data_IF_568172392462
#
_entry.id   IF_568172392462
#
_cell.length_a   1.000
_cell.length_b   1.000
_cell.length_c   1.000
_cell.angle_alpha   90.00
_cell.angle_beta   90.00
_cell.angle_gamma   90.00
#
_symmetry.space_group_name_H-M   'P 1'
#
loop_
_entity.id
_entity.type
_entity.pdbx_description
1 polymer ?
#
# COMPACT_ATOMS: atom_id res chain seq x y z
N UNK A 1 -11.94 7.73 24.82
CA UNK A 1 -11.15 7.02 24.30
C UNK A 1 -11.65 5.72 23.30
N UNK A 2 -13.27 5.16 23.48
CA UNK A 2 -13.86 4.53 22.22
C UNK A 2 -13.83 5.31 21.22
N UNK A 3 -14.16 6.37 20.86
CA UNK A 3 -13.91 7.32 19.59
C UNK A 3 -12.83 7.46 19.05
N UNK A 4 -11.76 7.60 19.76
CA UNK A 4 -10.38 7.92 19.18
C UNK A 4 -9.71 6.50 18.44
N UNK A 5 -10.09 5.09 19.19
CA UNK A 5 -9.87 3.76 19.07
C UNK A 5 -10.58 3.97 17.72
N UNK A 6 -11.80 4.16 17.32
CA UNK A 6 -12.67 3.77 16.04
C UNK A 6 -12.10 4.67 14.87
N UNK A 7 -11.79 5.63 15.23
CA UNK A 7 -11.28 7.20 14.88
C UNK A 7 -9.46 6.63 13.99
N UNK A 8 -8.49 5.89 14.77
CA UNK A 8 -7.19 5.34 14.50
C UNK A 8 -7.28 4.42 13.82
N UNK A 9 -8.78 3.19 13.55
CA UNK A 9 -8.82 2.08 12.77
C UNK A 9 -9.08 2.37 11.43
N UNK A 10 -10.42 3.35 11.38
CA UNK A 10 -10.42 4.11 10.00
C UNK A 10 -9.08 4.17 9.53
N UNK A 11 -8.45 5.41 9.96
CA UNK A 11 -7.56 6.56 8.82
C UNK A 11 -6.18 4.89 9.10
N UNK A 12 -6.24 4.26 9.61
CA UNK A 12 -5.29 2.67 9.62
C UNK A 12 -5.78 1.42 8.72
N UNK A 13 -7.14 1.91 8.03
CA UNK A 13 -7.80 1.38 6.88
C UNK A 13 -7.61 1.76 5.92
N UNK A 14 -7.86 3.40 5.98
CA UNK A 14 -7.38 4.09 4.73
C UNK A 14 -6.41 4.06 4.19
N UNK A 15 -4.72 4.17 4.89
CA UNK A 15 -3.95 4.03 4.66
C UNK A 15 -3.27 2.83 4.27
N UNK A 16 -4.53 1.61 4.54
CA UNK A 16 -3.96 0.04 4.31
C UNK A 16 -4.15 0.18 2.25
N UNK A 17 -5.29 0.61 2.34
CA UNK A 17 -6.44 0.95 1.05
C UNK A 17 -5.70 1.94 0.14
N UNK A 18 -4.39 2.57 0.64
CA UNK A 18 -3.68 3.70 -0.12
C UNK A 18 -2.45 3.02 -0.61
N UNK A 19 -1.80 2.52 0.38
CA UNK A 19 -0.52 1.13 0.28
C UNK A 19 -1.01 -0.03 -0.89
N UNK A 20 -2.57 -0.79 -0.51
CA UNK A 20 -2.67 -1.37 -1.55
C UNK A 20 -3.42 -0.92 -3.20
N UNK A 21 -3.72 0.33 -3.73
CA UNK A 21 -3.40 1.29 -4.62
C UNK A 21 -1.81 1.23 -5.32
N UNK A 22 -1.38 1.48 -4.34
CA UNK A 22 0.17 1.83 -4.73
C UNK A 22 0.81 0.23 -5.06
N UNK A 23 0.16 -0.69 -4.40
CA UNK A 23 1.07 -2.09 -5.16
C UNK A 23 0.09 -2.52 -6.14
N UNK A 24 -1.11 -2.31 -6.28
CA UNK A 24 -1.53 -2.52 -7.92
C UNK A 24 -1.01 -1.92 -9.04
N UNK A 25 -0.46 -0.18 -8.50
CA UNK A 25 0.36 0.18 -9.66
C UNK A 25 1.44 -0.54 -9.85
N UNK A 26 2.43 -0.64 -8.83
CA UNK A 26 3.10 -1.00 -8.48
C UNK A 26 3.56 -2.56 -9.76
N UNK A 27 2.24 -3.41 -9.45
CA UNK A 27 2.22 -4.96 -10.39
C UNK A 27 2.02 -4.42 -11.75
N UNK A 28 1.39 -3.30 -11.71
CA UNK A 28 0.40 -2.98 -13.14
C UNK A 28 1.69 -2.08 -14.36
N UNK A 29 3.00 -1.31 -13.23
CA UNK A 29 4.21 -0.97 -14.20
C UNK A 29 4.72 -2.19 -14.73
N UNK A 30 4.59 -3.50 -14.00
CA UNK A 30 5.05 -4.63 -15.36
C UNK A 30 4.77 -5.30 -16.41
N UNK A 31 3.11 -4.58 -16.57
CA UNK A 31 2.57 -5.36 -17.57
C UNK A 31 2.27 -4.14 -18.72
N UNK A 32 2.49 -4.73 -19.90
CA UNK A 32 1.90 -3.62 -21.04
C UNK A 32 0.36 -3.85 -21.47
N UNK A 33 -0.06 -4.32 -20.62
CA UNK A 33 -1.56 -4.30 -20.67
C UNK A 33 -2.35 -3.88 -19.68
N UNK A 34 -1.83 -2.92 -18.90
CA UNK A 34 -2.16 -2.36 -17.44
C UNK A 34 -3.31 -0.93 -18.20
N UNK A 35 -4.22 -0.70 -17.38
CA UNK A 35 -4.99 0.71 -17.41
C UNK A 35 -4.19 1.46 -17.13
N UNK A 36 -4.35 2.85 -17.65
CA UNK A 36 -3.70 4.34 -17.66
C UNK A 36 -3.63 4.25 -16.35
N UNK A 37 -4.73 4.74 -15.76
CA UNK A 37 -4.74 5.06 -14.60
C UNK A 37 -4.26 4.39 -13.34
N UNK A 38 -4.03 2.88 -13.17
CA UNK A 38 -3.22 2.33 -12.89
C UNK A 38 -1.64 2.15 -12.94
N UNK A 39 -1.34 2.36 -14.42
CA UNK A 39 0.00 3.18 -14.53
C UNK A 39 0.68 4.14 -14.31
N UNK A 40 -0.27 5.67 -13.33
CA UNK A 40 -0.12 6.49 -13.28
C UNK A 40 0.38 5.97 -11.83
N UNK A 41 -0.54 5.60 -11.07
CA UNK A 41 -0.35 4.92 -9.88
C UNK A 41 1.04 4.10 -9.51
N UNK A 42 1.75 3.42 -10.55
CA UNK A 42 2.99 2.57 -10.13
C UNK A 42 4.10 3.56 -10.80
N UNK A 43 3.82 5.10 -11.52
CA UNK A 43 4.58 6.00 -11.90
C UNK A 43 4.68 6.81 -10.45
N UNK A 44 3.76 6.52 -9.58
CA UNK A 44 4.13 7.73 -8.33
C UNK A 44 5.19 6.78 -7.15
N UNK A 45 4.70 5.00 -7.23
CA UNK A 45 5.66 4.54 -6.54
C UNK A 45 6.41 4.60 -6.71
N UNK A 46 7.17 4.68 -8.04
CA UNK A 46 8.30 4.79 -8.81
C UNK A 46 9.44 5.89 -8.18
N UNK A 47 8.67 7.34 -8.33
CA UNK A 47 9.07 8.47 -7.81
C UNK A 47 9.40 8.44 -6.46
N UNK A 48 8.56 7.83 -5.55
CA UNK A 48 8.45 7.61 -3.77
C UNK A 48 9.82 6.51 -3.69
N UNK A 49 9.92 5.67 -4.52
CA UNK A 49 11.01 4.83 -4.03
C UNK A 49 12.43 5.34 -4.46
N UNK A 50 12.33 5.91 -5.77
CA UNK A 50 13.82 6.99 -5.84
C UNK A 50 13.71 8.01 -5.02
N UNK A 51 13.02 8.55 -4.27
CA UNK A 51 13.43 9.49 -3.44
C UNK A 51 14.07 8.68 -2.20
N UNK A 52 13.48 7.65 -1.76
CA UNK A 52 13.91 6.40 -0.64
C UNK A 52 14.94 6.11 -1.03
N UNK A 53 16.00 5.94 -1.86
CA UNK A 53 16.96 5.51 -2.22
C UNK A 53 16.89 3.77 -2.58
N UNK A 54 15.39 3.17 -3.25
CA UNK A 54 15.25 2.05 -3.36
C UNK A 54 16.07 2.15 -4.64
N UNK A 55 16.69 2.82 -5.60
CA UNK A 55 16.32 2.57 -6.71
C UNK A 55 17.32 1.71 -7.42
N UNK A 56 18.20 0.99 -6.95
CA UNK A 56 18.67 -0.54 -6.40
C UNK A 56 18.28 -1.51 -7.00
N UNK A 57 16.96 -1.37 -6.07
CA UNK A 57 16.47 -2.85 -6.16
C UNK A 57 15.25 -2.84 -7.31
N UNK A 58 14.98 -4.26 -8.04
CA UNK A 58 14.56 -4.44 -9.56
C UNK A 58 12.88 -4.00 -8.89
N UNK A 59 12.04 -3.52 -10.34
CA UNK A 59 10.75 -3.42 -9.94
C UNK A 59 9.81 -4.24 -9.16
N UNK A 60 10.41 -5.59 -9.35
CA UNK A 60 9.55 -6.54 -9.27
C UNK A 60 9.99 -7.16 -7.41
N UNK A 61 11.32 -6.82 -6.88
CA UNK A 61 11.32 -6.91 -5.78
C UNK A 61 10.81 -5.96 -4.94
N UNK A 62 10.89 -4.27 -5.47
CA UNK A 62 10.37 -3.30 -5.02
C UNK A 62 8.33 -3.86 -4.67
N UNK A 63 7.45 -4.32 -5.45
CA UNK A 63 6.33 -4.26 -5.84
C UNK A 63 5.92 -5.65 -4.60
N UNK A 64 7.07 -6.69 -4.65
CA UNK A 64 6.62 -7.55 -3.57
C UNK A 64 6.91 -7.42 -2.27
N UNK A 65 8.32 -6.51 -2.03
CA UNK A 65 7.93 -5.66 -0.82
C UNK A 65 6.61 -4.58 -0.16
N UNK A 66 6.41 -4.10 -1.28
CA UNK A 66 5.04 -3.12 -1.45
C UNK A 66 4.00 -4.10 -0.59
N UNK A 67 4.01 -5.20 -1.27
CA UNK A 67 2.00 -6.26 -0.81
C UNK A 67 2.82 -6.71 0.03
N UNK A 68 3.78 -7.08 0.46
CA UNK A 68 4.40 -7.58 2.35
C UNK A 68 3.75 -6.60 3.20
N UNK A 69 4.77 -5.23 2.91
CA UNK A 69 3.95 -4.68 3.71
C UNK A 69 2.49 -3.91 3.57
N UNK A 70 1.83 -4.38 3.03
CA UNK A 70 0.20 -3.51 2.47
C UNK A 70 -0.73 -4.90 3.18
N UNK A 71 0.01 -6.21 3.03
CA UNK A 71 -0.81 -7.31 3.61
C UNK A 71 -0.11 -7.06 5.26
N UNK A 72 0.92 -7.04 5.63
CA UNK A 72 1.11 -6.74 7.21
C UNK A 72 0.17 -5.43 8.06
N UNK A 73 0.10 -4.28 6.91
CA UNK A 73 -0.87 -3.22 7.74
C UNK A 73 -2.14 -3.58 7.83
N UNK A 74 -2.69 -4.38 6.58
CA UNK A 74 -4.59 -4.63 6.59
C UNK A 74 -4.73 -5.66 7.86
N UNK A 75 -3.78 -6.95 7.97
CA UNK A 75 -3.61 -7.46 8.86
C UNK A 75 -3.59 -6.53 10.56
N UNK A 76 -2.50 -5.93 10.46
CA UNK A 76 -2.54 -5.11 12.11
C UNK A 76 -4.28 -4.15 11.79
N UNK A 77 -4.25 -3.59 11.23
CA UNK A 77 -6.35 -3.15 10.72
C UNK A 77 -7.03 -4.05 11.36
N UNK A 78 -6.58 -5.36 10.95
CA UNK A 78 -7.92 -6.37 11.48
C UNK A 78 -8.16 -6.94 13.05
N UNK A 79 -6.56 -6.41 13.08
CA UNK A 79 -6.10 -7.16 14.69
C UNK A 79 -7.30 -6.08 15.53
N UNK A 80 -5.77 -4.73 15.64
CA UNK A 80 -6.37 -3.44 16.26
C UNK A 80 -7.85 -3.38 16.64
N UNK A 81 -9.08 -3.94 15.39
CA UNK A 81 -10.40 -3.46 15.20
C UNK A 81 -11.01 -3.76 16.56
N UNK A 82 -12.00 -2.53 16.94
CA UNK A 82 -12.50 -2.91 18.29
C UNK A 82 -13.75 -3.69 18.27
N UNK A 83 -13.32 -4.28 19.00
CA UNK A 83 -14.54 -5.47 19.28
C UNK A 83 -15.07 -4.84 20.81
N UNK A 84 -16.66 -5.38 20.37
CA UNK A 84 -17.41 -5.30 21.59
C UNK A 84 -17.83 -5.69 22.38
N UNK A 85 -17.16 -5.55 23.72
CA UNK A 85 -17.43 -5.82 25.00
C UNK A 85 -19.08 -5.79 25.73
#
# INVERSE_FOLDING_TARGET
>A
MRALAWFLTVVLIAFALGLALLTLGAFASLGASAPLWLRSLGSLEHATSAQLGLSSLTNFARAVGLAVLTSALAGLAAYIKPRRA
#
